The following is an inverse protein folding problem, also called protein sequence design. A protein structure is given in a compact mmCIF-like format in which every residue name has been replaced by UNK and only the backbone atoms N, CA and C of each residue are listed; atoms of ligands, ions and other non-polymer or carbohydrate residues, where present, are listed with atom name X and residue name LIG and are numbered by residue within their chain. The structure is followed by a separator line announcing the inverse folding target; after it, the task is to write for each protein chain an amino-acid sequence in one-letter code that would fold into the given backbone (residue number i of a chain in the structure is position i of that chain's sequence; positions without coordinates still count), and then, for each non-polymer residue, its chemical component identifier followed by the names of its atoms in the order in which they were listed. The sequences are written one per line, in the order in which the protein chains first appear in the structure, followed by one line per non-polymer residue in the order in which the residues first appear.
data_IF_014761343880
#
_entry.id   IF_014761343880
#
_cell.length_a   1.000
_cell.length_b   1.000
_cell.length_c   1.000
_cell.angle_alpha   90.00
_cell.angle_beta   90.00
_cell.angle_gamma   90.00
#
_symmetry.space_group_name_H-M   'P 1'
#
loop_
_entity.id
_entity.type
_entity.pdbx_description
1 polymer ?
#
# COMPACT_ATOMS: atom_id res chain seq x y z
N UNK A 1 2.28 -17.38 3.35
CA UNK A 1 3.53 -16.08 2.53
C UNK A 1 2.30 -15.38 1.37
N UNK A 2 1.69 -16.76 0.17
CA UNK A 2 1.46 -17.16 -0.63
C UNK A 2 -0.14 -16.47 -0.40
N UNK A 3 -0.98 -17.22 0.69
CA UNK A 3 -1.90 -16.99 1.22
C UNK A 3 -2.90 -15.66 1.42
N UNK A 4 -1.79 -14.78 1.83
CA UNK A 4 -2.01 -13.11 2.03
C UNK A 4 -1.87 -12.25 1.07
N UNK A 5 -1.47 -12.48 -0.25
CA UNK A 5 -1.76 -11.55 -1.26
C UNK A 5 -2.85 -12.29 -2.34
N UNK A 6 -3.72 -13.48 -2.05
CA UNK A 6 -4.80 -13.43 -2.16
C UNK A 6 -5.92 -12.19 -1.81
N UNK A 7 -6.09 -12.07 -0.47
CA UNK A 7 -6.87 -11.45 0.08
C UNK A 7 -6.84 -9.97 -0.47
N UNK A 8 -5.17 -9.45 -0.97
CA UNK A 8 -5.56 -8.01 -1.59
C UNK A 8 -5.83 -8.15 -3.11
N UNK A 9 -6.15 -9.40 -3.49
CA UNK A 9 -6.29 -9.48 -5.34
C UNK A 9 -7.97 -9.13 -4.65
N UNK A 10 -8.34 -10.35 -3.86
CA UNK A 10 -10.11 -10.08 -3.94
C UNK A 10 -10.66 -9.23 -3.28
N UNK A 11 -9.78 -8.14 -2.39
CA UNK A 11 -10.14 -6.61 -2.24
C UNK A 11 -10.00 -5.94 -3.27
N UNK A 12 -9.08 -6.03 -4.48
CA UNK A 12 -9.26 -5.30 -4.94
C UNK A 12 -10.30 -5.32 -6.49
N UNK A 13 -10.34 -6.89 -6.44
CA UNK A 13 -11.55 -7.46 -7.65
C UNK A 13 -12.59 -6.95 -6.90
N UNK A 14 -13.19 -6.95 -5.36
CA UNK A 14 -14.36 -6.29 -4.61
C UNK A 14 -14.78 -4.79 -5.52
N UNK A 15 -13.65 -4.19 -5.27
CA UNK A 15 -13.69 -2.65 -5.86
C UNK A 15 -13.41 -2.55 -7.28
N UNK A 16 -13.03 -3.35 -8.17
CA UNK A 16 -13.49 -3.08 -9.38
C UNK A 16 -14.53 -3.47 -9.72
N UNK A 17 -15.41 -4.23 -8.85
CA UNK A 17 -16.64 -4.73 -9.07
C UNK A 17 -17.82 -3.85 -8.74
N UNK A 18 -17.56 -2.92 -7.60
CA UNK A 18 -18.07 -1.53 -7.42
C UNK A 18 -17.80 -0.33 -8.22
N UNK A 19 -16.94 -0.29 -8.60
CA UNK A 19 -16.65 0.32 -9.94
C UNK A 19 -17.26 0.32 -10.82
N UNK A 20 -17.18 -0.74 -11.61
CA UNK A 20 -18.17 -1.23 -12.72
C UNK A 20 -19.35 -1.02 -12.49
N UNK A 21 -20.11 -1.32 -11.13
CA UNK A 21 -21.59 -1.08 -11.00
C UNK A 21 -21.69 0.68 -10.72
N UNK A 22 -21.02 1.34 -10.19
CA UNK A 22 -21.13 3.06 -11.02
C UNK A 22 -20.93 3.08 -11.81
N UNK A 23 -19.97 2.89 -13.02
CA UNK A 23 -19.76 3.01 -14.64
C UNK A 23 -21.21 2.20 -14.98
N UNK A 24 -21.48 1.42 -15.29
CA UNK A 24 -22.46 1.28 -15.62
C UNK A 24 -24.18 1.99 -15.34
N UNK A 25 -23.83 2.07 -14.31
CA UNK A 25 -25.37 3.31 -13.75
C UNK A 25 -24.78 4.46 -14.86
N UNK A 26 -24.34 4.81 -14.34
CA UNK A 26 -23.80 6.06 -14.87
C UNK A 26 -24.15 6.05 -16.52
N UNK A 27 -23.84 4.95 -17.15
CA UNK A 27 -23.65 5.22 -18.71
C UNK A 27 -25.19 4.40 -18.89
N UNK A 28 -26.34 3.99 -18.25
CA UNK A 28 -27.00 4.18 -18.35
C UNK A 28 -28.16 5.31 -18.41
N UNK A 29 -27.65 6.42 -17.65
CA UNK A 29 -28.11 7.37 -18.23
C UNK A 29 -27.60 8.43 -19.13
N UNK A 30 -26.88 8.02 -19.97
CA UNK A 30 -26.81 8.67 -21.30
C UNK A 30 -26.31 7.84 -22.17
N UNK A 31 -27.10 6.24 -22.22
CA UNK A 31 -27.16 5.62 -23.41
C UNK A 31 -28.18 6.00 -24.89
N UNK A 32 -28.95 6.86 -24.31
CA UNK A 32 -29.72 7.30 -25.87
C UNK A 32 -28.70 8.25 -26.61
N UNK A 33 -27.52 8.28 -25.97
CA UNK A 33 -26.68 9.11 -26.69
C UNK A 33 -25.48 8.08 -27.34
N UNK A 34 -25.66 7.15 -27.42
CA UNK A 34 -24.72 5.51 -27.87
C UNK A 34 -24.15 6.15 -29.47
N UNK A 35 -25.36 5.83 -30.44
CA UNK A 35 -25.54 6.28 -31.56
C UNK A 35 -24.85 7.85 -32.28
N UNK A 36 -24.78 8.25 -31.38
CA UNK A 36 -24.13 9.60 -31.14
C UNK A 36 -22.58 9.78 -31.72
N UNK A 37 -21.97 10.62 -33.35
CA UNK A 37 -20.58 10.57 -32.64
C UNK A 37 -20.43 12.25 -32.96
N UNK A 38 -19.30 12.41 -32.73
CA UNK A 38 -18.50 13.89 -31.71
C UNK A 38 -17.97 14.23 -33.20
N UNK A 39 -17.91 15.33 -34.20
CA UNK A 39 -16.63 15.60 -35.05
C UNK A 39 -16.39 17.29 -34.49
N UNK A 40 -14.96 17.19 -34.34
CA UNK A 40 -14.25 18.03 -33.45
C UNK A 40 -13.61 19.05 -34.72
N UNK A 41 -13.46 20.17 -34.69
CA UNK A 41 -13.09 21.45 -35.44
C UNK A 41 -12.66 22.32 -34.36
N UNK A 42 -11.02 22.50 -34.79
CA UNK A 42 -11.03 23.70 -33.98
C UNK A 42 -10.75 25.29 -35.04
N UNK A 43 -10.61 26.56 -34.05
CA UNK A 43 -10.47 27.33 -34.68
C UNK A 43 -10.07 28.07 -33.69
N UNK A 44 -8.49 28.37 -34.04
CA UNK A 44 -7.33 28.62 -33.01
C UNK A 44 -7.41 27.78 -32.18
N UNK A 45 -7.15 27.67 -30.55
CA UNK A 45 -7.21 26.60 -29.50
C UNK A 45 -8.50 26.47 -28.98
N UNK A 46 -9.62 26.34 -29.91
CA UNK A 46 -10.94 26.35 -29.30
C UNK A 46 -11.91 25.55 -30.18
N UNK A 47 -12.00 23.92 -29.50
CA UNK A 47 -13.02 23.27 -30.07
C UNK A 47 -14.06 23.58 -30.48
N UNK A 48 -14.83 22.93 -31.59
CA UNK A 48 -16.66 23.50 -31.76
C UNK A 48 -16.78 21.96 -32.60
N UNK A 49 -18.11 21.57 -32.07
CA UNK A 49 -18.82 20.52 -31.86
C UNK A 49 -19.71 20.38 -32.80
N UNK A 50 -19.49 19.06 -33.86
CA UNK A 50 -20.72 18.81 -34.65
C UNK A 50 -21.08 17.63 -34.64
N UNK A 51 -22.37 16.78 -34.15
CA UNK A 51 -22.47 15.61 -34.31
C UNK A 51 -23.31 15.38 -35.37
N UNK A 52 -23.41 13.83 -35.64
CA UNK A 52 -24.60 12.90 -36.47
C UNK A 52 -24.36 11.75 -35.62
N UNK A 53 -26.04 11.31 -36.40
CA UNK A 53 -26.00 9.86 -35.80
C UNK A 53 -25.70 9.35 -37.85
N UNK A 54 -25.52 7.86 -37.66
CA UNK A 54 -25.37 6.82 -38.30
C UNK A 54 -26.46 7.79 -39.85
N UNK A 55 -25.41 7.74 -40.90
CA UNK A 55 -26.29 8.18 -42.25
C UNK A 55 -26.80 9.28 -42.28
N UNK A 56 -26.39 10.38 -40.85
CA UNK A 56 -27.35 11.46 -41.47
C UNK A 56 -26.47 12.96 -41.33
N UNK A 57 -26.95 13.77 -41.70
CA UNK A 57 -26.27 14.90 -41.78
C UNK A 57 -25.73 15.95 -40.97
N UNK A 58 -24.25 15.85 -40.25
CA UNK A 58 -23.61 16.88 -39.29
C UNK A 58 -24.64 17.96 -39.22
N UNK A 59 -24.94 18.36 -37.96
CA UNK A 59 -25.72 19.39 -36.71
C UNK A 59 -24.85 19.72 -35.69
N UNK A 60 -24.12 21.11 -36.41
CA UNK A 60 -23.35 21.96 -35.56
C UNK A 60 -23.97 22.39 -34.04
N UNK A 61 -23.28 22.29 -32.88
CA UNK A 61 -23.81 21.99 -32.12
C UNK A 61 -22.51 23.61 -31.11
N UNK A 62 -21.52 23.65 -31.72
CA UNK A 62 -21.11 24.97 -30.53
C UNK A 62 -19.88 24.82 -30.43
N UNK A 63 -19.96 24.84 -28.77
CA UNK A 63 -18.69 24.58 -28.10
C UNK A 63 -18.76 23.64 -27.27
N UNK A 64 -17.85 23.24 -26.35
CA UNK A 64 -17.89 21.94 -25.42
C UNK A 64 -19.39 22.75 -24.45
N UNK A 65 -19.32 23.80 -23.69
CA UNK A 65 -20.24 23.90 -23.20
C UNK A 65 -21.85 23.64 -23.48
N UNK A 66 -22.07 22.80 -24.68
CA UNK A 66 -23.12 22.66 -25.36
C UNK A 66 -23.70 21.55 -24.40
N UNK A 67 -24.89 21.17 -23.63
CA UNK A 67 -25.59 19.68 -22.89
C UNK A 67 -25.82 18.76 -23.53
N UNK A 68 -25.85 18.60 -24.81
CA UNK A 68 -25.60 17.75 -26.33
C UNK A 68 -24.49 17.42 -26.13
N UNK A 69 -23.27 18.31 -26.52
CA UNK A 69 -21.98 17.55 -26.49
C UNK A 69 -21.56 16.82 -25.13
N UNK A 70 -22.15 17.50 -24.41
CA UNK A 70 -21.38 16.72 -22.49
C UNK A 70 -21.84 15.38 -22.73
N UNK A 71 -23.14 15.44 -22.74
CA UNK A 71 -23.96 14.39 -22.88
C UNK A 71 -23.47 13.15 -24.11
N UNK A 72 -23.05 13.13 -25.11
CA UNK A 72 -22.35 12.26 -25.99
C UNK A 72 -20.97 12.22 -25.19
N UNK A 73 -20.45 12.93 -25.00
CA UNK A 73 -19.56 12.59 -24.03
C UNK A 73 -19.02 12.23 -22.95
N UNK A 74 -19.70 12.07 -22.29
CA UNK A 74 -20.50 11.41 -21.02
C UNK A 74 -21.04 9.84 -21.21
N UNK A 75 -21.25 9.75 -22.65
CA UNK A 75 -21.93 8.67 -23.07
C UNK A 75 -20.61 7.60 -23.16
N UNK A 76 -19.88 8.43 -24.06
CA UNK A 76 -18.63 7.65 -24.62
C UNK A 76 -17.92 7.37 -23.07
N UNK A 77 -17.47 7.95 -22.44
CA UNK A 77 -16.59 8.24 -21.59
C UNK A 77 -16.85 7.12 -20.49
N UNK A 78 -18.13 6.90 -19.65
CA UNK A 78 -18.86 5.63 -18.97
C UNK A 78 -18.96 4.70 -19.28
N UNK A 79 -18.88 4.24 -21.20
CA UNK A 79 -19.17 3.48 -22.19
C UNK A 79 -17.72 2.50 -22.02
N UNK A 80 -16.98 3.66 -22.00
CA UNK A 80 -15.63 2.99 -22.79
C UNK A 80 -14.44 2.19 -21.38
N UNK A 81 -14.67 3.19 -20.44
CA UNK A 81 -14.47 2.50 -18.98
C UNK A 81 -15.05 1.59 -18.40
N UNK A 82 -16.73 1.78 -18.70
CA UNK A 82 -17.05 0.36 -18.09
C UNK A 82 -16.21 -1.19 -18.91
N UNK A 83 -16.29 -0.79 -20.36
CA UNK A 83 -15.38 -1.84 -20.79
C UNK A 83 -13.77 -2.17 -20.23
N UNK A 84 -13.09 -1.29 -19.98
CA UNK A 84 -11.57 -1.34 -20.06
C UNK A 84 -12.21 -1.83 -18.20
N UNK A 85 -12.75 -1.21 -17.11
CA UNK A 85 -13.26 -2.18 -15.87
C UNK A 85 -13.81 -3.12 -15.89
N UNK A 86 -14.66 -3.50 -16.78
CA UNK A 86 -15.40 -4.67 -17.07
C UNK A 86 -13.90 -6.46 -17.59
N UNK A 87 -13.15 -5.72 -18.27
CA UNK A 87 -12.10 -6.28 -18.93
C UNK A 87 -10.93 -6.70 -17.52
N UNK A 88 -10.71 -5.75 -17.28
CA UNK A 88 -10.31 -5.74 -15.55
C UNK A 88 -10.86 -6.63 -14.45
N UNK A 89 -12.05 -6.87 -14.16
CA UNK A 89 -12.61 -7.40 -13.53
C UNK A 89 -12.52 -9.52 -14.01
N UNK A 90 -12.74 -9.36 -15.47
CA UNK A 90 -12.52 -10.87 -16.44
C UNK A 90 -11.21 -10.95 -15.91
N UNK A 91 -10.14 -10.22 -15.79
CA UNK A 91 -9.01 -10.45 -15.94
C UNK A 91 -8.29 -11.26 -14.31
N UNK A 92 -8.90 -10.46 -13.49
CA UNK A 92 -8.96 -10.73 -12.14
C UNK A 92 -9.26 -11.99 -11.58
N UNK A 93 -10.85 -12.26 -12.05
CA UNK A 93 -11.51 -13.53 -11.97
C UNK A 93 -10.92 -14.66 -12.29
N UNK A 94 -10.11 -14.43 -13.76
CA UNK A 94 -9.50 -15.56 -14.39
C UNK A 94 -7.94 -16.02 -13.34
N UNK A 95 -7.68 -14.69 -13.08
CA UNK A 95 -6.33 -15.04 -12.18
C UNK A 95 -6.95 -15.52 -10.94
N UNK A 96 -7.44 -15.85 -10.25
CA UNK A 96 -7.96 -16.00 -8.71
C UNK A 96 -8.55 -17.16 -9.03
N UNK A 97 -9.10 -18.05 -10.26
CA UNK A 97 -9.80 -19.08 -10.69
C UNK A 97 -8.64 -20.04 -11.22
N UNK A 98 -7.48 -19.94 -11.44
CA UNK A 98 -6.10 -20.44 -11.80
C UNK A 98 -5.53 -20.56 -10.62
N UNK A 99 -5.09 -19.87 -9.71
CA UNK A 99 -4.06 -19.62 -8.92
C UNK A 99 -4.40 -20.65 -8.00
N UNK A 100 -3.58 -21.58 -7.70
CA UNK A 100 -3.55 -21.95 -6.57
C UNK A 100 -2.21 -21.88 -5.44
N UNK A 101 -2.44 -21.19 -4.17
CA UNK A 101 -1.75 -20.75 -3.04
C UNK A 101 -1.01 -22.01 -2.53
N UNK A 102 0.15 -22.01 -2.55
CA UNK A 102 0.78 -22.97 -1.39
C UNK A 102 1.28 -22.59 -0.81
N UNK A 103 0.50 -23.39 0.57
CA UNK A 103 0.60 -22.81 2.21
C UNK A 103 0.72 -24.08 3.20
N UNK A 104 1.17 -24.06 4.18
CA UNK A 104 0.90 -24.70 5.56
C UNK A 104 -0.40 -25.57 5.31
N UNK A 105 -1.08 -24.45 5.20
CA UNK A 105 -2.19 -24.94 5.70
C UNK A 105 -2.96 -26.15 5.03
N UNK A 106 -2.83 -26.11 3.64
CA UNK A 106 -3.31 -26.92 2.52
C UNK A 106 -2.34 -27.53 1.88
N UNK A 107 -1.23 -27.94 1.98
CA UNK A 107 -0.18 -28.72 1.56
C UNK A 107 -0.65 -30.23 1.20
N UNK A 108 -1.02 -30.58 2.52
CA UNK A 108 -1.99 -31.84 2.46
C UNK A 108 -3.36 -32.18 1.64
N UNK A 109 -3.77 -31.35 1.05
CA UNK A 109 -5.31 -31.13 0.20
C UNK A 109 -4.19 -30.98 -1.04
N UNK A 110 -3.32 -30.50 -1.30
CA UNK A 110 -2.92 -30.25 -2.97
C UNK A 110 -1.94 -31.16 -3.15
N UNK A 111 -1.22 -32.24 -2.53
CA UNK A 111 -0.41 -33.28 -2.54
C UNK A 111 -0.75 -34.77 -1.89
N UNK A 112 -1.26 -35.47 -2.23
CA UNK A 112 -1.25 -36.89 -1.80
C UNK A 112 -0.77 -37.43 -0.41
N UNK A 113 -0.50 -37.10 0.82
CA UNK A 113 -0.20 -37.49 1.91
C UNK A 113 0.79 -38.40 1.89
N UNK A 114 1.40 -39.63 1.04
CA UNK A 114 1.98 -40.70 0.25
C UNK A 114 3.05 -40.55 -0.37
N UNK A 115 3.29 -39.19 -0.83
CA UNK A 115 4.31 -38.31 -1.90
C UNK A 115 4.54 -37.40 -0.75
N UNK A 116 4.24 -36.65 0.85
CA UNK A 116 4.81 -35.74 1.28
C UNK A 116 6.16 -36.46 2.15
N UNK A 117 7.54 -36.70 1.54
CA UNK A 117 8.34 -36.93 2.76
C UNK A 117 8.61 -36.62 4.13
N UNK A 118 8.26 -37.40 5.11
CA UNK A 118 8.27 -37.03 6.51
C UNK A 118 9.43 -35.68 7.33
N UNK A 119 10.13 -35.73 6.60
CA UNK A 119 11.05 -34.34 6.48
C UNK A 119 10.97 -33.05 5.85
N UNK A 120 9.48 -32.84 4.82
CA UNK A 120 9.55 -31.60 3.96
C UNK A 120 8.88 -31.09 4.87
N UNK A 121 9.46 -29.85 4.34
CA UNK A 121 9.14 -29.01 4.95
C UNK A 121 9.19 -27.34 3.89
N UNK A 122 8.15 -26.26 4.28
CA UNK A 122 7.96 -25.39 3.04
C UNK A 122 9.59 -24.50 3.21
N UNK A 123 10.16 -24.46 3.69
CA UNK A 123 11.36 -23.77 4.69
C UNK A 123 12.25 -24.20 3.49
N UNK A 124 12.38 -25.10 2.94
CA UNK A 124 13.06 -25.62 1.90
C UNK A 124 12.97 -25.31 0.53
N UNK A 125 12.13 -24.55 0.14
CA UNK A 125 11.42 -23.96 -0.93
C UNK A 125 12.37 -22.22 -0.70
N UNK A 126 12.48 -21.90 -2.60
CA UNK A 126 13.73 -20.90 -2.57
C UNK A 126 12.58 -19.59 -1.67
N UNK A 127 13.19 -18.95 -1.09
CA UNK A 127 12.97 -17.78 -0.42
C UNK A 127 12.55 -16.27 -1.29
N UNK A 128 10.92 -16.37 -1.28
CA UNK A 128 10.60 -15.10 -1.49
C UNK A 128 11.34 -13.78 -2.23
N UNK A 129 11.76 -12.85 -2.75
CA UNK A 129 12.52 -11.44 -2.65
C UNK A 129 12.24 -10.92 -1.28
N UNK A 130 10.67 -10.75 -0.91
CA UNK A 130 10.58 -9.86 0.48
C UNK A 130 11.26 -10.89 1.52
N UNK A 131 10.91 -12.00 1.32
CA UNK A 131 11.84 -12.77 2.58
C UNK A 131 13.20 -13.24 2.61
N UNK A 132 13.50 -13.03 1.78
CA UNK A 132 15.00 -12.59 1.25
C UNK A 132 15.44 -10.98 2.20
N UNK A 133 15.34 -10.53 1.70
CA UNK A 133 14.83 -8.99 2.19
C UNK A 133 14.94 -8.94 3.36
N UNK A 134 14.26 -9.62 4.00
CA UNK A 134 13.75 -9.83 5.18
C UNK A 134 14.73 -9.57 6.43
N UNK A 135 14.83 -10.92 5.73
CA UNK A 135 16.07 -11.82 6.66
C UNK A 135 17.25 -10.83 6.61
N UNK A 136 17.70 -10.34 5.40
CA UNK A 136 18.69 -9.56 5.28
C UNK A 136 18.81 -8.53 6.53
N UNK A 137 17.55 -7.89 6.46
CA UNK A 137 17.23 -6.74 7.42
C UNK A 137 17.30 -7.41 8.80
N UNK A 138 17.02 -8.68 9.14
CA UNK A 138 17.03 -8.79 10.73
C UNK A 138 18.82 -8.78 11.31
N UNK A 139 19.52 -9.66 9.64
CA UNK A 139 21.09 -9.88 10.53
C UNK A 139 21.61 -8.24 10.77
N UNK A 140 21.33 -7.56 10.06
CA UNK A 140 21.28 -6.07 10.40
C UNK A 140 21.18 -5.56 11.59
N UNK A 141 19.61 -5.95 11.72
CA UNK A 141 19.43 -5.68 13.66
C UNK A 141 20.07 -5.90 14.75
N UNK A 142 20.24 -7.20 14.09
CA UNK A 142 20.99 -8.53 15.37
C UNK A 142 21.80 -7.75 15.38
N UNK A 143 23.00 -7.37 14.93
CA UNK A 143 24.08 -6.32 15.04
C UNK A 143 24.07 -5.41 16.22
N UNK A 144 22.72 -4.73 16.36
CA UNK A 144 22.97 -3.49 17.01
C UNK A 144 21.59 -3.75 17.89
N UNK A 145 22.05 -4.21 19.12
CA UNK A 145 21.11 -4.37 20.41
C UNK A 145 19.72 -3.09 20.47
N UNK A 146 18.73 -3.42 20.87
CA UNK A 146 17.63 -2.57 21.01
C UNK A 146 18.36 -1.48 22.05
N UNK A 147 17.54 -0.13 22.49
CA UNK A 147 17.58 0.82 23.31
C UNK A 147 16.86 0.09 24.53
N UNK A 148 17.23 0.01 25.41
CA UNK A 148 16.44 -0.33 26.72
C UNK A 148 15.52 -1.99 26.71
N UNK A 149 15.88 -2.95 26.17
CA UNK A 149 15.74 -3.96 26.13
C UNK A 149 14.63 -4.65 27.09
N UNK A 150 14.75 -4.10 28.43
CA UNK A 150 14.24 -4.41 29.77
C UNK A 150 12.48 -3.82 29.25
N UNK A 151 12.50 -3.10 28.63
CA UNK A 151 11.17 -1.81 28.15
C UNK A 151 10.41 -3.25 27.20
N UNK A 152 10.53 -4.14 26.59
CA UNK A 152 10.11 -5.08 25.25
C UNK A 152 9.28 -5.62 26.26
N UNK A 153 8.09 -6.06 26.83
CA UNK A 153 7.31 -6.91 27.24
C UNK A 153 6.27 -7.73 26.80
N UNK A 154 5.68 -6.39 26.00
CA UNK A 154 4.28 -6.66 25.02
C UNK A 154 4.37 -7.84 24.11
N UNK A 155 4.01 -9.20 23.86
CA UNK A 155 4.61 -10.31 22.88
C UNK A 155 3.09 -9.92 21.67
N UNK A 156 3.81 -9.78 20.68
CA UNK A 156 2.90 -9.93 19.33
C UNK A 156 2.43 -11.29 18.65
N UNK A 157 1.59 -11.43 17.72
CA UNK A 157 1.08 -12.50 17.58
C UNK A 157 2.20 -13.51 16.63
N UNK A 158 2.75 -12.92 16.72
CA UNK A 158 4.78 -14.13 16.05
C UNK A 158 5.71 -14.23 17.23
N UNK A 159 5.42 -13.47 18.06
CA UNK A 159 6.43 -13.46 19.85
C UNK A 159 7.26 -12.30 19.51
N UNK A 160 6.89 -11.26 18.61
CA UNK A 160 8.31 -9.95 18.69
C UNK A 160 7.55 -9.43 19.74
N UNK A 161 8.40 -8.89 20.84
CA UNK A 161 8.61 -8.10 22.01
C UNK A 161 8.30 -6.57 21.47
N UNK A 162 7.30 -5.62 22.24
CA UNK A 162 7.19 -4.98 21.79
C UNK A 162 7.06 -3.97 22.92
N UNK A 163 6.76 -2.65 22.81
CA UNK A 163 7.27 -1.55 24.26
C UNK A 163 5.64 -1.21 24.69
N UNK A 164 4.58 -1.47 23.54
CA UNK A 164 3.34 -0.95 24.39
C UNK A 164 2.43 -2.50 23.59
N UNK A 165 0.89 -1.80 24.25
CA UNK A 165 -0.31 -2.80 23.76
C UNK A 165 -0.18 -2.23 22.44
N UNK A 166 -0.15 -0.52 22.26
CA UNK A 166 -0.81 0.13 20.83
C UNK A 166 0.02 -0.66 19.58
N UNK A 167 1.33 -0.30 20.00
CA UNK A 167 2.57 -0.95 19.14
C UNK A 167 2.29 -2.76 18.41
N UNK A 168 1.19 -3.53 19.80
CA UNK A 168 1.12 -4.65 19.82
C UNK A 168 0.32 -4.71 18.51
N UNK A 169 -0.89 -3.87 18.69
CA UNK A 169 -2.15 -4.10 17.80
C UNK A 169 -1.51 -3.65 16.32
N UNK A 170 -0.68 -2.70 16.45
CA UNK A 170 -0.79 -1.76 15.02
C UNK A 170 0.64 -3.31 14.34
N UNK A 171 1.71 -3.38 15.25
CA UNK A 171 2.23 -4.52 14.65
C UNK A 171 1.21 -5.87 14.05
N UNK A 172 0.44 -6.69 14.72
CA UNK A 172 -0.19 -7.74 14.63
C UNK A 172 -1.72 -7.26 13.12
N UNK A 173 -1.63 -6.02 13.49
CA UNK A 173 -2.42 -5.49 12.18
C UNK A 173 -1.75 -5.60 10.83
N UNK A 174 -0.80 -5.38 10.70
CA UNK A 174 0.69 -5.30 9.35
C UNK A 174 0.40 -7.23 9.31
N UNK A 175 0.57 -7.98 10.39
CA UNK A 175 0.79 -9.46 10.20
C UNK A 175 -0.17 -9.92 9.28
N UNK A 176 -1.48 -9.36 9.69
CA UNK A 176 -3.15 -9.78 9.26
C UNK A 176 -3.30 -9.44 7.68
N UNK A 177 -2.09 -8.15 7.14
CA UNK A 177 -2.26 -7.63 6.00
C UNK A 177 -0.89 -8.31 4.90
N UNK A 178 -0.26 -9.52 5.56
CA UNK A 178 0.54 -10.38 5.28
C UNK A 178 1.93 -9.20 4.97
N UNK A 179 1.85 -8.47 5.81
CA UNK A 179 3.57 -7.46 5.77
C UNK A 179 3.70 -8.68 7.04
N UNK A 180 5.02 -7.94 7.03
CA UNK A 180 6.01 -8.50 8.06
C UNK A 180 6.93 -7.30 8.66
N UNK A 181 6.60 -6.49 9.79
CA UNK A 181 6.98 -5.08 10.03
C UNK A 181 8.65 -5.47 10.84
N UNK A 182 9.59 -4.83 10.73
CA UNK A 182 10.90 -4.51 11.46
C UNK A 182 10.59 -3.35 12.75
N UNK A 183 10.17 -4.00 13.64
CA UNK A 183 10.13 -3.11 14.97
C UNK A 183 11.57 -3.21 15.60
N UNK A 184 11.64 -1.31 15.57
CA UNK A 184 12.33 -1.14 15.71
C UNK A 184 13.64 -0.90 15.49
N UNK A 185 13.56 -1.22 13.79
CA UNK A 185 14.60 -1.19 12.94
C UNK A 185 15.69 0.00 12.99
N UNK A 186 17.21 -0.33 13.77
CA UNK A 186 18.14 0.68 13.96
C UNK A 186 18.32 1.23 12.06
N UNK A 187 17.85 2.50 12.13
CA UNK A 187 18.51 3.49 11.02
C UNK A 187 20.00 4.48 11.30
N UNK A 188 20.92 4.09 10.82
CA UNK A 188 21.64 5.32 10.46
C UNK A 188 22.09 6.28 9.39
N UNK A 189 22.30 7.88 10.17
CA UNK A 189 22.44 8.30 9.43
C UNK A 189 22.93 9.66 9.74
N UNK A 190 24.12 10.10 9.34
CA UNK A 190 25.02 10.95 9.39
C UNK A 190 25.89 10.71 10.75
N UNK A 191 25.89 9.59 11.50
CA UNK A 191 26.13 9.33 12.65
C UNK A 191 25.53 9.07 13.68
N UNK A 192 24.36 9.36 13.55
CA UNK A 192 22.85 9.23 14.17
C UNK A 192 22.09 7.95 14.42
N UNK A 193 21.77 7.16 15.10
CA UNK A 193 20.85 6.33 14.89
C UNK A 193 19.41 6.66 15.73
N UNK A 194 18.49 6.09 14.52
CA UNK A 194 17.16 6.28 14.73
C UNK A 194 16.22 5.37 14.65
N UNK A 195 15.44 4.66 15.15
CA UNK A 195 15.16 3.53 15.66
C UNK A 195 12.90 3.71 14.93
N UNK A 196 12.52 3.98 13.87
CA UNK A 196 11.30 4.16 13.57
C UNK A 196 10.53 3.06 14.69
N UNK A 197 9.10 2.60 14.83
CA UNK A 197 8.63 2.08 15.40
C UNK A 197 8.31 0.83 14.44
N UNK A 198 8.24 1.16 13.24
CA UNK A 198 7.64 0.29 11.99
C UNK A 198 8.73 0.35 11.01
N UNK A 199 9.26 -0.44 10.31
CA UNK A 199 10.11 -0.49 8.99
C UNK A 199 9.24 -1.01 8.28
N UNK A 200 8.79 -0.65 7.28
CA UNK A 200 7.87 -1.85 5.81
C UNK A 200 8.36 -1.84 5.22
N UNK A 201 8.11 -3.11 4.43
CA UNK A 201 8.15 -3.69 2.79
C UNK A 201 6.59 -3.37 2.22
N UNK A 202 6.61 -2.16 1.44
CA UNK A 202 5.62 -2.79 0.74
C UNK A 202 4.61 -4.04 0.00
N UNK A 203 3.26 -4.43 0.28
CA UNK A 203 3.40 -5.73 -0.19
C UNK A 203 3.03 -5.88 -1.61
N UNK A 204 2.87 -4.89 -2.14
CA UNK A 204 2.85 -4.74 -3.73
C UNK A 204 3.83 -4.19 -4.76
N UNK A 205 4.65 -3.58 -4.04
CA UNK A 205 6.07 -3.06 -4.03
C UNK A 205 7.15 -3.03 -3.70
N UNK A 206 8.01 -3.13 -4.14
CA UNK A 206 9.41 -3.31 -3.22
C UNK A 206 10.14 -1.74 -2.92
N UNK A 207 9.43 -1.27 -2.21
CA UNK A 207 9.49 0.25 -1.53
C UNK A 207 9.25 0.08 -0.35
N UNK A 208 10.34 0.90 0.89
CA UNK A 208 10.20 0.96 2.15
C UNK A 208 8.92 2.28 2.50
N UNK A 209 8.99 1.82 3.92
CA UNK A 209 8.20 2.99 4.62
C UNK A 209 8.10 2.38 5.61
N UNK A 210 7.83 3.77 6.97
CA UNK A 210 8.12 4.46 7.90
C UNK A 210 6.64 4.47 8.20
N UNK A 211 6.95 3.58 9.77
CA UNK A 211 5.04 3.97 10.69
C UNK A 211 5.84 4.34 11.80
N UNK A 212 5.23 5.54 12.67
CA UNK A 212 5.28 6.09 13.80
C UNK A 212 4.56 6.29 15.08
N UNK A 213 4.54 5.40 16.08
CA UNK A 213 3.49 5.62 16.95
C UNK A 213 3.30 6.68 18.04
N UNK A 214 3.11 8.14 17.81
CA UNK A 214 3.18 8.82 18.90
C UNK A 214 2.42 9.39 19.67
N UNK A 215 2.48 8.14 20.62
CA UNK A 215 1.59 7.80 22.09
C UNK A 215 1.49 8.97 22.84
N UNK A 216 2.02 9.64 22.92
CA UNK A 216 2.49 10.99 23.78
C UNK A 216 1.95 11.99 23.57
N UNK A 217 1.89 12.24 22.07
CA UNK A 217 1.85 13.86 21.63
C UNK A 217 0.79 14.91 22.37
N UNK A 218 -0.21 14.35 22.80
CA UNK A 218 -1.12 15.28 22.98
C UNK A 218 -1.37 15.48 24.42
N UNK A 219 -0.06 14.35 25.33
CA UNK A 219 -0.73 14.08 26.87
C UNK A 219 0.28 16.22 27.52
N UNK A 220 -0.95 16.21 28.42
CA UNK A 220 -0.60 17.73 29.20
C UNK A 220 0.92 17.69 29.68
N UNK A 221 1.09 16.77 30.25
CA UNK A 221 2.64 17.04 31.15
C UNK A 221 3.90 16.66 30.48
N UNK A 222 3.64 15.86 29.21
CA UNK A 222 4.98 15.54 28.64
C UNK A 222 4.85 15.82 27.06
N UNK A 223 3.75 15.91 26.28
CA UNK A 223 3.20 16.25 25.65
C UNK A 223 4.56 17.06 24.78
N UNK A 224 4.58 18.45 25.00
CA UNK A 224 5.45 19.86 24.53
C UNK A 224 6.51 19.11 24.72
N UNK A 225 7.43 18.39 25.25
CA UNK A 225 8.66 17.98 25.35
C UNK A 225 9.00 16.64 24.33
N UNK A 226 7.80 15.75 24.12
CA UNK A 226 7.70 14.69 23.53
C UNK A 226 7.52 14.69 21.92
N UNK A 227 6.91 16.41 21.70
CA UNK A 227 7.03 16.99 20.54
C UNK A 227 8.22 17.46 19.69
N UNK A 228 8.46 18.09 20.70
CA UNK A 228 10.17 18.39 20.25
C UNK A 228 11.18 17.46 19.97
N UNK A 229 10.83 16.18 20.40
CA UNK A 229 11.79 14.44 19.76
C UNK A 229 11.28 14.07 18.69
N UNK A 230 9.73 14.43 18.60
CA UNK A 230 9.08 13.90 17.46
C UNK A 230 9.41 14.82 16.29
N UNK A 231 9.56 16.03 16.64
CA UNK A 231 10.09 17.00 14.94
C UNK A 231 11.35 16.53 15.13
N UNK A 232 12.44 16.59 15.45
CA UNK A 232 13.57 15.93 15.64
C UNK A 232 13.56 14.78 14.63
N UNK A 233 13.11 13.61 14.89
CA UNK A 233 12.73 12.72 14.10
C UNK A 233 12.47 12.85 13.27
N UNK A 234 11.36 13.60 12.67
CA UNK A 234 11.07 13.80 11.08
C UNK A 234 11.70 14.54 10.60
N UNK A 235 12.32 15.44 10.85
CA UNK A 235 13.58 15.95 10.23
C UNK A 235 14.81 15.31 9.54
N UNK A 236 14.98 14.35 10.62
CA UNK A 236 16.47 13.59 10.15
C UNK A 236 15.48 12.45 9.10
N UNK A 237 14.02 11.87 9.58
CA UNK A 237 13.69 11.04 8.09
C UNK A 237 13.40 12.11 6.43
N UNK A 238 13.20 13.47 7.10
CA UNK A 238 13.09 13.71 5.70
C UNK A 238 14.23 14.02 5.10
N UNK A 239 15.49 14.23 5.84
CA UNK A 239 16.68 13.96 4.90
C UNK A 239 17.34 12.87 4.58
N UNK A 240 16.27 11.84 5.17
CA UNK A 240 16.57 10.52 4.54
C UNK A 240 15.96 9.90 3.53
N UNK A 241 15.00 11.52 2.96
CA UNK A 241 14.05 10.92 1.69
C UNK A 241 12.52 10.45 2.11
N UNK A 242 12.11 10.26 3.56
CA UNK A 242 10.72 9.88 4.01
C UNK A 242 10.23 10.84 4.09
N UNK A 243 8.73 10.82 3.74
CA UNK A 243 8.22 12.39 3.45
C UNK A 243 6.52 11.50 4.18
N UNK A 244 6.05 12.74 4.66
CA UNK A 244 4.73 12.03 5.11
C UNK A 244 4.11 11.85 4.45
N UNK A 245 2.61 11.12 4.22
CA UNK A 245 1.56 11.18 3.52
C UNK A 245 2.53 10.05 2.30
N UNK A 246 3.46 9.77 1.95
CA UNK A 246 4.42 9.43 0.92
C UNK A 246 4.73 7.99 1.19
N UNK A 247 5.62 7.73 2.05
CA UNK A 247 6.61 6.93 2.52
C UNK A 247 6.86 6.79 4.24
N UNK A 248 6.13 7.76 4.98
CA UNK A 248 6.22 8.09 6.17
C UNK A 248 5.00 8.47 6.72
N UNK A 249 4.73 7.41 7.92
CA UNK A 249 2.62 7.91 8.57
C UNK A 249 3.05 7.52 9.96
N UNK A 250 1.91 8.27 10.11
CA UNK A 250 2.07 8.21 11.92
C UNK A 250 0.19 8.09 12.36
N UNK A 251 0.98 7.19 13.48
CA UNK A 251 -0.47 6.83 14.08
C UNK A 251 0.05 7.86 15.98
N UNK A 252 -1.61 8.00 16.66
CA UNK A 252 -1.34 8.96 17.82
C UNK A 252 -2.67 8.18 18.70
N UNK A 253 -2.30 8.57 20.03
CA UNK A 253 -3.04 8.52 20.97
C UNK A 253 -3.90 9.69 21.29
N UNK A 254 -5.48 9.52 21.34
CA UNK A 254 -5.91 10.68 22.52
C UNK A 254 -5.00 11.24 23.67
N UNK A 255 -5.64 12.05 24.18
CA UNK A 255 -4.70 13.38 25.17
C UNK A 255 -5.39 12.07 26.66
N UNK A 256 -6.20 11.11 26.38
CA UNK A 256 -6.12 10.48 27.71
C UNK A 256 -5.82 8.92 27.64
N UNK A 257 -5.02 8.62 26.39
CA UNK A 257 -3.98 7.54 26.45
C UNK A 257 -5.12 6.44 25.51
N UNK A 258 -6.64 7.08 25.32
CA UNK A 258 -7.03 5.72 24.13
C UNK A 258 -6.85 6.12 22.81
N UNK A 259 -6.88 4.95 21.93
CA UNK A 259 -6.73 4.74 20.35
C UNK A 259 -7.81 4.36 19.96
N UNK A 260 -8.55 4.89 18.67
CA UNK A 260 -9.06 4.63 17.76
C UNK A 260 -9.12 3.71 16.83
N UNK A 261 -8.50 2.37 16.91
CA UNK A 261 -8.50 1.09 16.23
C UNK A 261 -9.62 1.01 15.25
N UNK A 262 -10.87 1.65 14.86
CA UNK A 262 -11.30 1.25 13.83
C UNK A 262 -10.75 2.38 12.98
N UNK A 263 -10.29 3.42 13.28
CA UNK A 263 -9.43 4.66 12.25
C UNK A 263 -8.34 4.16 11.72
N UNK A 264 -7.63 3.43 12.92
CA UNK A 264 -5.97 3.51 12.89
C UNK A 264 -6.29 2.23 11.69
N UNK A 265 -6.94 1.12 11.66
CA UNK A 265 -7.20 -0.35 10.52
C UNK A 265 -7.68 0.26 9.34
N UNK A 266 -8.60 1.12 9.14
CA UNK A 266 -9.00 1.77 8.14
C UNK A 266 -7.90 2.27 7.44
N UNK A 267 -6.97 3.05 7.85
CA UNK A 267 -5.77 4.16 7.24
C UNK A 267 -4.98 2.91 7.38
N UNK A 268 -4.11 2.12 7.64
CA UNK A 268 -3.60 1.15 7.23
C UNK A 268 -4.13 0.61 6.22
N UNK A 269 -5.09 -0.07 6.12
CA UNK A 269 -5.87 -0.79 5.36
C UNK A 269 -6.17 0.12 3.81
N UNK A 270 -5.72 0.95 3.78
CA UNK A 270 -5.86 2.53 3.04
C UNK A 270 -4.79 2.58 1.82
N UNK A 271 -3.97 2.61 2.94
CA UNK A 271 -2.37 3.06 2.33
C UNK A 271 -1.98 1.74 1.78
N UNK A 272 -1.77 0.59 2.88
CA UNK A 272 -1.42 -0.94 2.24
C UNK A 272 -1.53 -1.56 1.46
N UNK A 273 -3.54 -2.02 1.61
CA UNK A 273 -4.14 -2.66 0.68
C UNK A 273 -4.16 -2.18 -0.79
N UNK A 274 -3.48 -0.44 -1.61
CA UNK A 274 -3.72 -0.06 -2.47
C UNK A 274 -2.18 0.26 -3.33
N UNK A 275 -2.07 0.14 -4.83
CA UNK A 275 -0.89 0.35 -4.97
C UNK A 275 -0.50 2.07 -4.86
N UNK A 276 0.89 2.02 -4.15
CA UNK A 276 1.81 3.47 -4.16
C UNK A 276 1.20 4.57 -4.62
N UNK A 277 0.70 5.54 -4.43
CA UNK A 277 0.35 6.99 -5.35
C UNK A 277 1.49 6.86 -5.89
N UNK A 278 1.08 7.79 -7.13
CA UNK A 278 2.58 8.60 -8.36
C UNK A 278 3.70 9.20 -7.40
N UNK A 279 2.89 10.47 -6.38
CA UNK A 279 4.36 10.67 -5.97
C UNK A 279 4.82 9.79 -5.13
N UNK A 280 4.15 8.63 -4.09
CA UNK A 280 5.24 7.95 -3.06
C UNK A 280 5.66 6.99 -4.29
N UNK A 281 5.47 6.43 -5.57
CA UNK A 281 6.25 5.70 -6.71
C UNK A 281 7.60 6.76 -6.86
N UNK A 282 7.17 8.23 -7.05
CA UNK A 282 8.48 9.24 -7.41
C UNK A 282 9.69 9.10 -6.68
N UNK A 283 8.74 9.49 -5.25
CA UNK A 283 9.90 9.82 -3.86
C UNK A 283 9.64 8.47 -3.14
N UNK A 284 9.94 7.65 -3.54
CA UNK A 284 9.66 6.09 -2.71
C UNK A 284 11.04 5.40 -2.84
N UNK A 285 11.74 4.86 -1.79
CA UNK A 285 13.10 4.68 -1.54
C UNK A 285 12.42 2.78 -1.97
N UNK A 286 13.83 2.45 -2.67
CA UNK A 286 13.61 1.37 -3.34
C UNK A 286 14.34 0.10 -2.00
N UNK A 287 13.95 -1.26 -1.91
CA UNK A 287 13.86 -2.04 -0.84
C UNK A 287 15.78 -2.25 -1.05
N UNK A 288 15.67 -2.60 -2.01
CA UNK A 288 17.49 -2.82 -2.69
C UNK A 288 18.35 -1.93 -2.26
N UNK A 289 17.98 -0.67 -2.90
CA UNK A 289 18.93 0.72 -2.65
C UNK A 289 18.83 0.52 -1.11
N UNK A 290 17.98 1.09 -0.40
CA UNK A 290 17.71 0.91 0.98
C UNK A 290 18.71 -0.22 2.04
N UNK A 291 18.78 -1.61 1.10
CA UNK A 291 19.58 -1.89 2.24
C UNK A 291 20.71 -2.30 1.85
N UNK A 292 21.21 -1.78 0.46
CA UNK A 292 22.66 -1.66 0.33
C UNK A 292 23.34 0.13 1.04
N UNK A 293 22.14 0.87 1.21
CA UNK A 293 22.66 2.32 2.39
C UNK A 293 23.36 1.64 3.83
N UNK A 294 22.17 0.76 4.15
CA UNK A 294 22.31 0.40 5.45
C UNK A 294 23.52 -0.34 5.78
N UNK A 295 23.77 -1.15 4.33
CA UNK A 295 25.26 -2.38 4.63
C UNK A 295 26.52 -0.99 4.57
N UNK A 296 26.39 -0.40 3.83
CA UNK A 296 27.50 0.79 3.68
C UNK A 296 27.93 1.55 4.50
N UNK A 297 26.56 2.02 5.43
CA UNK A 297 26.97 3.03 6.58
C UNK A 297 27.58 2.28 7.83
N UNK A 298 26.86 0.43 8.06
CA UNK A 298 27.61 -0.12 8.81
C UNK A 298 28.88 -0.62 8.64
N UNK A 299 29.18 -0.90 7.31
CA UNK A 299 30.19 -1.18 7.24
C UNK A 299 31.57 0.35 7.54
N UNK A 300 31.09 1.17 6.89
CA UNK A 300 31.70 2.53 7.45
C UNK A 300 31.91 3.20 8.65
N UNK A 301 30.90 2.20 9.52
CA UNK A 301 31.30 2.56 11.18
C UNK A 301 31.96 1.36 11.88
N UNK A 302 32.55 0.76 11.68
CA UNK A 302 32.98 -0.72 11.89
C UNK A 302 32.27 -1.65 12.70
N UNK A 303 30.70 -1.56 12.21
CA UNK A 303 29.93 -2.01 12.93
C UNK A 303 29.76 -3.58 12.65
N UNK A 304 30.25 -3.87 10.91
CA UNK A 304 30.11 -5.07 10.33
C UNK A 304 30.88 -5.31 9.61
#
# INVERSE_FOLDING_TARGET
MLTRNVSLIEGLLNDEKKLLQFLDGKYQQYKDYNDCTLDVRYVGNKPYYSFHRTAETPLYLGSADNVFVQNIQNCRTYRDLSAICRDNVQAIEQFLSQYTPISPNNLEELLPKHYLPPQFSLSQLPASFNQKWYDEMLKIKDLIPPTYPEALKIPTNDGIMVRSRVEAIIYNYFLSLGMTPLYEFPLSYEGKLLRPDFTLLHPLRPFIYIWEHFGRMFRPTDGPQYQQSALYKLNIYKEMGFYPGCNLFFSFENPDGSIDTEHLIKEISQIFGNPPTAQARRLGIDATDFLEIQKNILQSQNVI
#
